data_IF_414885034915
#
_entry.id   IF_414885034915
#
_cell.length_a   1.000
_cell.length_b   1.000
_cell.length_c   1.000
_cell.angle_alpha   90.00
_cell.angle_beta   90.00
_cell.angle_gamma   90.00
#
_symmetry.space_group_name_H-M   'P 1'
#
loop_
_entity.id
_entity.type
_entity.pdbx_description
1 polymer ?
#
# COMPACT_ATOMS: atom_id res chain seq x y z
N UNK A 1 27.75 -27.57 8.15
CA UNK A 1 27.62 -26.62 7.02
C UNK A 1 28.29 -25.17 6.95
N UNK A 2 29.31 -24.67 6.20
CA UNK A 2 29.47 -23.03 7.51
C UNK A 2 28.10 -23.02 6.52
N UNK A 3 28.36 -21.37 8.15
CA UNK A 3 26.83 -20.06 7.79
C UNK A 3 27.38 -19.93 6.54
N UNK A 4 26.59 -18.87 5.84
CA UNK A 4 26.23 -18.33 4.86
C UNK A 4 26.64 -17.01 5.02
N UNK A 5 27.89 -16.57 4.07
CA UNK A 5 28.14 -15.20 4.22
C UNK A 5 27.43 -13.88 3.67
N UNK A 6 27.44 -12.94 4.67
CA UNK A 6 26.46 -11.83 4.30
C UNK A 6 26.29 -11.12 2.45
N UNK A 7 26.92 -11.48 2.08
CA UNK A 7 26.85 -11.13 0.40
C UNK A 7 26.15 -12.82 -0.48
N UNK A 8 26.31 -13.47 0.50
CA UNK A 8 25.19 -14.78 0.22
C UNK A 8 23.96 -14.57 0.16
N UNK A 9 23.62 -14.05 1.89
CA UNK A 9 22.28 -14.05 1.78
C UNK A 9 21.26 -12.62 0.66
N UNK A 10 22.81 -11.68 0.89
CA UNK A 10 22.24 -10.41 -0.24
C UNK A 10 21.62 -10.85 -1.40
N UNK A 11 22.73 -11.84 -2.00
CA UNK A 11 21.99 -12.68 -2.66
C UNK A 11 20.85 -13.27 -2.78
N UNK A 12 20.53 -14.06 -1.99
CA UNK A 12 19.10 -14.52 -1.78
C UNK A 12 17.92 -13.79 -1.69
N UNK A 13 18.06 -12.96 -1.16
CA UNK A 13 16.76 -11.73 -1.46
C UNK A 13 17.38 -10.89 -2.57
N UNK A 14 17.99 -11.11 -2.83
CA UNK A 14 18.46 -10.34 -4.63
C UNK A 14 17.34 -11.07 -5.75
N UNK A 15 17.67 -12.51 -5.67
CA UNK A 15 16.80 -13.70 -6.14
C UNK A 15 15.56 -14.17 -5.78
N UNK A 16 14.65 -13.72 -4.84
CA UNK A 16 13.45 -13.98 -4.28
C UNK A 16 13.57 -15.11 -3.53
N UNK A 17 14.28 -15.80 -3.14
CA UNK A 17 14.79 -16.86 -2.05
C UNK A 17 14.39 -16.54 -0.63
N UNK A 18 12.77 -16.30 -0.17
CA UNK A 18 13.26 -15.27 0.52
C UNK A 18 12.82 -16.08 2.15
N UNK A 19 12.49 -17.10 2.20
CA UNK A 19 11.80 -18.00 3.21
C UNK A 19 13.46 -17.99 3.44
N UNK A 20 14.35 -18.74 2.56
CA UNK A 20 16.08 -19.42 2.79
C UNK A 20 16.54 -17.72 3.40
N UNK A 21 16.53 -17.17 2.79
CA UNK A 21 17.25 -15.67 3.14
C UNK A 21 17.28 -15.41 4.47
N UNK A 22 15.83 -15.29 5.26
CA UNK A 22 15.24 -15.09 6.33
C UNK A 22 15.49 -16.14 7.31
N UNK A 23 15.41 -17.74 7.15
CA UNK A 23 16.41 -18.44 8.17
C UNK A 23 17.97 -18.38 8.35
N UNK A 24 18.70 -17.96 7.37
CA UNK A 24 19.79 -17.28 7.57
C UNK A 24 20.32 -16.07 8.10
N UNK A 25 19.56 -15.17 8.15
CA UNK A 25 19.39 -14.12 8.73
C UNK A 25 18.98 -14.23 9.96
N UNK A 26 18.19 -15.17 10.74
CA UNK A 26 17.49 -15.61 12.03
C UNK A 26 18.70 -15.93 12.85
N UNK A 27 19.67 -17.50 11.70
CA UNK A 27 20.70 -17.86 12.04
C UNK A 27 21.91 -17.07 12.96
N UNK A 28 22.51 -16.00 12.12
CA UNK A 28 23.23 -14.52 12.21
C UNK A 28 22.82 -13.54 13.37
N UNK A 29 21.38 -13.38 13.24
CA UNK A 29 20.93 -12.45 14.86
C UNK A 29 21.18 -13.29 15.78
N UNK A 30 21.05 -14.81 15.94
CA UNK A 30 21.31 -15.59 17.57
C UNK A 30 22.61 -15.54 17.51
N UNK A 31 23.54 -15.58 16.42
CA UNK A 31 24.93 -15.72 16.68
C UNK A 31 25.08 -14.03 17.46
N UNK A 32 24.64 -13.36 16.76
CA UNK A 32 25.12 -11.79 17.31
C UNK A 32 24.31 -11.55 18.56
N UNK A 33 23.29 -12.22 19.18
CA UNK A 33 22.48 -12.34 20.60
C UNK A 33 23.36 -12.74 21.47
N UNK A 34 24.09 -13.84 21.36
CA UNK A 34 25.19 -14.62 22.28
C UNK A 34 26.61 -13.89 22.43
N UNK A 35 27.02 -13.68 21.63
CA UNK A 35 28.09 -12.69 21.61
C UNK A 35 27.97 -11.49 22.18
N UNK A 36 26.69 -10.81 21.88
CA UNK A 36 26.39 -9.25 23.18
C UNK A 36 26.05 -9.94 24.32
N UNK A 37 25.73 -11.32 24.94
CA UNK A 37 24.96 -11.93 25.96
C UNK A 37 26.74 -12.05 27.10
N UNK A 38 27.70 -12.62 26.49
CA UNK A 38 29.09 -12.82 26.79
C UNK A 38 30.36 -12.45 26.88
N UNK A 39 30.09 -11.07 25.94
CA UNK A 39 31.00 -10.34 25.98
C UNK A 39 30.77 -8.77 26.24
N UNK A 40 31.00 -8.31 27.70
CA UNK A 40 30.36 -7.15 27.92
C UNK A 40 31.57 -6.02 27.34
N UNK A 41 32.98 -6.02 27.32
CA UNK A 41 34.26 -5.17 27.36
C UNK A 41 35.13 -5.63 25.81
N UNK A 42 35.39 -7.06 25.61
CA UNK A 42 36.26 -7.15 24.39
C UNK A 42 36.46 -6.67 23.29
N UNK A 43 34.79 -6.91 22.77
CA UNK A 43 34.75 -6.72 21.30
C UNK A 43 33.63 -5.77 20.67
N UNK A 44 34.21 -4.22 20.78
CA UNK A 44 32.73 -3.50 20.76
C UNK A 44 32.76 -3.14 19.15
N UNK A 45 34.39 -3.49 18.42
CA UNK A 45 34.04 -3.16 16.92
C UNK A 45 33.59 -4.51 16.02
N UNK A 46 33.60 -5.34 16.49
CA UNK A 46 33.16 -6.77 15.94
C UNK A 46 31.66 -7.08 16.03
N UNK A 47 31.24 -6.38 17.09
CA UNK A 47 29.44 -6.71 17.20
C UNK A 47 29.27 -5.61 16.78
N UNK A 48 29.78 -4.13 17.06
CA UNK A 48 28.78 -3.03 15.54
C UNK A 48 29.17 -3.11 13.99
N UNK A 49 29.95 -4.38 13.24
CA UNK A 49 29.97 -4.80 12.24
C UNK A 49 29.42 -5.72 11.94
N UNK A 50 28.81 -6.58 12.73
CA UNK A 50 27.69 -7.57 12.81
C UNK A 50 26.57 -7.21 12.86
N UNK A 51 26.06 -5.91 13.63
CA UNK A 51 24.87 -5.02 13.99
C UNK A 51 24.90 -3.89 12.37
N UNK A 52 25.63 -3.71 12.03
CA UNK A 52 25.99 -2.88 10.93
C UNK A 52 25.19 -3.80 9.68
N UNK A 53 25.53 -5.41 9.43
CA UNK A 53 25.67 -6.21 8.41
C UNK A 53 24.16 -6.51 8.70
N UNK A 54 23.74 -7.17 9.22
CA UNK A 54 22.46 -7.58 10.19
C UNK A 54 21.33 -6.32 9.33
N UNK A 55 21.32 -5.01 10.15
CA UNK A 55 20.80 -3.69 9.72
C UNK A 55 20.71 -3.58 8.40
N UNK A 56 21.31 -4.31 7.74
CA UNK A 56 21.23 -4.41 6.14
C UNK A 56 20.85 -4.77 5.55
N UNK A 57 20.99 -6.03 5.82
CA UNK A 57 20.29 -7.35 5.43
C UNK A 57 19.08 -7.50 5.55
N UNK A 58 18.33 -6.88 6.85
CA UNK A 58 17.28 -6.56 7.26
C UNK A 58 16.72 -5.24 6.34
N UNK A 59 17.24 -4.82 6.47
CA UNK A 59 16.93 -3.21 5.52
C UNK A 59 16.40 -3.78 3.98
N UNK A 60 17.43 -4.90 3.63
CA UNK A 60 17.13 -4.88 1.94
C UNK A 60 16.17 -6.27 2.08
N UNK A 61 15.80 -7.12 2.76
CA UNK A 61 14.72 -8.11 2.63
C UNK A 61 13.61 -7.39 2.92
N UNK A 62 13.41 -6.47 3.79
CA UNK A 62 11.90 -5.54 4.05
C UNK A 62 11.92 -4.63 2.72
N UNK A 63 12.83 -4.20 2.18
CA UNK A 63 12.62 -3.48 0.78
C UNK A 63 12.07 -4.04 -0.48
N UNK A 64 12.59 -5.68 -0.45
CA UNK A 64 12.34 -6.28 -1.74
C UNK A 64 11.17 -6.99 -1.15
N UNK A 65 11.00 -7.62 -0.04
CA UNK A 65 9.50 -7.56 0.39
C UNK A 65 8.09 -6.63 -0.01
N UNK A 66 8.70 -5.11 0.55
CA UNK A 66 7.70 -4.06 0.14
C UNK A 66 7.25 -3.65 -1.09
N UNK A 67 8.36 -4.10 -1.74
CA UNK A 67 8.58 -3.95 -3.28
C UNK A 67 7.94 -5.52 -4.38
N UNK A 68 7.34 -6.27 -3.62
CA UNK A 68 7.32 -7.66 -4.20
C UNK A 68 5.29 -7.30 -3.77
N UNK A 69 5.31 -6.49 -2.56
CA UNK A 69 3.69 -6.09 -1.92
C UNK A 69 2.98 -5.28 -2.88
N UNK A 70 3.71 -4.09 -3.15
CA UNK A 70 3.32 -3.01 -3.76
C UNK A 70 3.02 -3.39 -4.98
N UNK A 71 3.54 -4.58 -5.72
CA UNK A 71 3.33 -5.02 -7.17
C UNK A 71 2.71 -5.80 -6.97
N UNK A 72 1.75 -6.57 -6.04
CA UNK A 72 1.39 -7.52 -5.90
C UNK A 72 -0.24 -8.29 -6.87
N UNK A 73 -0.50 -6.40 -6.62
CA UNK A 73 -2.66 -6.95 -7.38
C UNK A 73 -1.96 -6.13 -9.36
N UNK A 74 -0.99 -6.23 -9.43
CA UNK A 74 -0.27 -5.51 -10.58
C UNK A 74 0.39 -6.81 -11.30
N UNK A 75 0.74 -7.55 -10.44
CA UNK A 75 1.55 -9.02 -11.07
C UNK A 75 0.99 -10.10 -11.61
N UNK A 76 2.18 -10.47 -12.75
CA UNK A 76 1.34 -12.48 -13.18
C UNK A 76 0.95 -13.07 -11.71
N UNK A 77 0.33 -14.09 -11.84
CA UNK A 77 0.22 -14.85 -11.20
C UNK A 77 1.25 -15.84 -10.21
N UNK A 78 2.59 -16.14 -11.27
CA UNK A 78 3.31 -16.59 -10.41
C UNK A 78 4.67 -15.42 -9.16
N UNK A 79 4.12 -14.56 -9.33
CA UNK A 79 4.68 -13.77 -7.81
C UNK A 79 3.82 -13.71 -6.88
N UNK A 80 2.38 -14.24 -6.80
CA UNK A 80 1.63 -14.57 -5.78
C UNK A 80 2.19 -15.65 -5.09
N UNK A 81 2.91 -16.41 -5.49
CA UNK A 81 3.37 -17.99 -4.60
C UNK A 81 4.30 -16.93 -3.59
N UNK A 82 5.09 -16.22 -4.03
CA UNK A 82 6.09 -15.46 -2.63
C UNK A 82 4.89 -14.90 -1.65
N UNK A 83 4.07 -14.26 -2.00
CA UNK A 83 2.89 -13.59 -0.75
C UNK A 83 2.74 -14.70 0.68
N UNK A 84 2.73 -16.02 0.14
CA UNK A 84 2.65 -16.95 1.67
C UNK A 84 3.89 -16.67 2.56
N UNK A 85 4.95 -16.78 1.63
CA UNK A 85 6.61 -16.39 2.54
C UNK A 85 6.60 -15.58 3.04
N UNK A 86 6.36 -14.41 2.41
CA UNK A 86 6.46 -12.88 2.61
C UNK A 86 5.49 -12.72 4.03
N UNK A 87 4.01 -13.20 4.05
CA UNK A 87 3.46 -12.75 5.47
C UNK A 87 3.65 -13.60 6.29
N UNK A 88 4.43 -15.24 6.05
CA UNK A 88 5.12 -15.58 7.56
C UNK A 88 5.89 -14.97 7.89
N UNK A 89 7.02 -14.17 7.24
CA UNK A 89 8.25 -13.40 7.64
C UNK A 89 8.06 -11.95 7.96
N UNK A 90 6.64 -11.53 7.88
CA UNK A 90 5.98 -9.91 8.74
C UNK A 90 6.10 -10.53 9.64
N UNK A 91 4.72 -11.72 9.67
CA UNK A 91 4.56 -12.11 11.36
C UNK A 91 6.13 -12.26 12.66
N UNK A 92 6.51 -13.28 12.19
CA UNK A 92 7.76 -13.76 12.67
C UNK A 92 8.62 -12.28 13.09
N UNK A 93 8.67 -11.64 12.41
CA UNK A 93 9.60 -10.33 12.76
C UNK A 93 8.66 -8.89 13.54
N UNK A 94 7.16 -9.33 13.04
CA UNK A 94 6.64 -8.39 13.93
C UNK A 94 6.62 -8.76 15.33
N UNK A 95 6.37 -10.34 15.82
CA UNK A 95 6.27 -10.98 16.82
C UNK A 95 7.91 -10.61 17.73
N UNK A 96 9.16 -10.93 16.56
CA UNK A 96 10.84 -10.23 17.39
C UNK A 96 10.64 -8.69 17.09
N UNK A 97 9.77 -7.74 17.19
CA UNK A 97 9.95 -6.36 17.51
C UNK A 97 10.45 -6.21 18.73
N UNK A 98 11.63 -5.69 19.17
CA UNK A 98 12.53 -5.27 20.00
C UNK A 98 13.60 -5.96 20.61
N UNK A 99 13.76 -7.42 19.51
CA UNK A 99 14.95 -7.99 19.91
C UNK A 99 15.82 -7.43 19.32
N UNK A 100 17.40 -7.87 20.07
CA UNK A 100 18.65 -7.48 19.45
C UNK A 100 19.09 -7.52 17.71
N UNK A 101 19.68 -6.86 17.64
CA UNK A 101 20.01 -7.70 15.55
C UNK A 101 18.82 -7.76 14.39
N UNK A 102 17.38 -7.14 15.11
CA UNK A 102 16.59 -6.73 13.97
C UNK A 102 16.28 -5.48 13.71
N UNK A 103 15.02 -5.14 12.81
CA UNK A 103 14.80 -3.65 12.87
C UNK A 103 13.86 -3.28 14.16
N UNK A 104 13.80 -2.28 14.36
CA UNK A 104 13.69 -1.47 15.22
C UNK A 104 11.63 -1.07 14.41
N UNK A 105 11.61 -0.73 13.34
CA UNK A 105 10.33 -0.85 12.74
C UNK A 105 9.40 -1.60 12.78
N UNK A 106 8.21 -1.15 12.43
CA UNK A 106 7.20 -2.33 12.46
C UNK A 106 7.30 -3.10 11.12
N UNK A 107 7.41 -4.17 10.94
CA UNK A 107 7.07 -5.22 9.44
C UNK A 107 5.62 -5.13 8.93
N UNK A 108 5.04 -4.75 9.88
CA UNK A 108 3.52 -4.29 9.46
C UNK A 108 3.26 -3.53 9.39
N UNK A 109 3.48 -2.33 10.07
CA UNK A 109 3.34 -0.69 9.03
C UNK A 109 4.26 -0.87 7.63
N UNK A 110 5.10 -1.69 7.56
CA UNK A 110 5.90 -1.57 6.51
C UNK A 110 5.10 -1.96 5.27
N UNK A 111 4.35 -3.08 5.68
CA UNK A 111 3.24 -3.49 4.67
C UNK A 111 2.00 -3.19 4.27
N UNK A 112 1.11 -1.67 5.31
CA UNK A 112 0.34 -1.31 5.01
C UNK A 112 0.99 -0.09 4.16
N UNK A 113 1.96 0.12 4.05
CA UNK A 113 2.61 1.40 3.76
C UNK A 113 2.91 0.92 1.54
N UNK A 114 3.53 -0.51 1.54
CA UNK A 114 3.35 -0.91 0.60
C UNK A 114 1.84 -0.89 -0.42
N UNK A 115 1.18 -1.30 0.57
CA UNK A 115 -0.01 -0.90 -0.18
C UNK A 115 -0.40 -0.23 -0.55
N UNK A 116 -0.27 0.75 0.36
CA UNK A 116 -0.62 2.26 -0.03
C UNK A 116 0.14 3.19 -1.29
N UNK A 117 1.35 2.71 -1.51
CA UNK A 117 2.23 2.61 -2.47
C UNK A 117 1.56 2.15 -3.80
N UNK A 118 0.84 0.72 -3.60
CA UNK A 118 0.58 0.30 -5.08
C UNK A 118 -0.61 0.92 -5.24
N UNK A 119 -1.50 1.10 -3.97
CA UNK A 119 -2.46 1.80 -4.45
C UNK A 119 -2.47 3.31 -5.34
N UNK A 120 -1.59 4.32 -4.56
CA UNK A 120 -1.21 5.30 -5.19
C UNK A 120 -0.86 5.12 -6.26
N UNK A 121 -0.16 4.80 -6.47
CA UNK A 121 0.30 4.03 -8.23
C UNK A 121 -0.64 3.65 -9.36
N UNK A 122 -1.34 3.27 -9.00
CA UNK A 122 -2.54 2.94 -9.27
C UNK A 122 -3.48 3.88 -9.78
N UNK A 123 -3.89 4.84 -8.68
CA UNK A 123 -4.99 5.78 -8.90
C UNK A 123 -4.03 6.90 -10.10
N UNK A 124 -2.84 6.55 -9.90
CA UNK A 124 -2.11 7.71 -10.31
C UNK A 124 -1.48 7.67 -11.62
N UNK A 125 -1.84 6.44 -12.07
CA UNK A 125 -1.79 5.93 -13.51
C UNK A 125 -3.18 5.86 -14.16
N UNK A 126 -4.52 5.97 -13.50
CA UNK A 126 -5.58 6.02 -14.02
C UNK A 126 -5.73 7.78 -15.52
N UNK A 127 -5.69 6.80 -16.53
CA UNK A 127 -5.74 8.13 -17.60
C UNK A 127 -6.74 9.29 -17.25
N UNK A 128 -5.84 10.57 -17.60
CA UNK A 128 -6.59 11.82 -17.38
C UNK A 128 -6.13 12.63 -18.65
N UNK A 129 -7.32 12.80 -19.19
CA UNK A 129 -7.20 14.09 -20.72
C UNK A 129 -6.51 15.41 -19.48
N UNK A 130 -5.65 16.05 -20.89
CA UNK A 130 -5.90 17.63 -20.74
C UNK A 130 -7.42 17.96 -21.10
N UNK A 131 -7.23 18.98 -20.26
CA UNK A 131 -8.99 19.73 -20.14
C UNK A 131 -8.82 20.58 -21.57
N UNK A 132 -7.89 21.07 -22.00
CA UNK A 132 -7.88 21.53 -23.53
C UNK A 132 -8.18 20.54 -24.87
N UNK A 133 -8.45 19.53 -24.81
CA UNK A 133 -8.34 17.97 -25.23
C UNK A 133 -9.35 17.60 -25.38
N UNK A 134 -10.20 17.36 -23.85
CA UNK A 134 -11.55 17.03 -24.22
C UNK A 134 -12.32 17.47 -22.86
N UNK A 135 -13.48 17.58 -23.30
CA UNK A 135 -14.17 18.56 -22.92
C UNK A 135 -15.06 18.02 -21.51
N UNK A 136 -14.85 16.57 -21.63
CA UNK A 136 -15.01 15.72 -20.49
C UNK A 136 -14.14 14.98 -20.09
N UNK A 137 -12.95 15.65 -19.74
CA UNK A 137 -11.92 15.07 -19.10
C UNK A 137 -12.20 14.81 -17.82
N UNK A 138 -12.77 15.26 -17.18
CA UNK A 138 -12.94 14.78 -15.43
C UNK A 138 -14.05 14.01 -15.28
N UNK A 139 -15.22 13.79 -16.13
CA UNK A 139 -15.67 13.12 -16.05
C UNK A 139 -15.46 11.48 -16.40
N UNK A 140 -14.87 11.45 -17.46
CA UNK A 140 -14.22 10.57 -18.33
C UNK A 140 -13.24 9.80 -17.39
N UNK A 141 -11.94 10.59 -16.21
CA UNK A 141 -11.32 10.02 -15.57
C UNK A 141 -11.68 9.19 -14.39
N UNK A 142 -12.74 10.23 -13.72
CA UNK A 142 -13.68 9.93 -12.82
C UNK A 142 -14.42 8.38 -12.58
N UNK A 143 -14.59 8.36 -14.19
CA UNK A 143 -15.42 6.69 -14.59
C UNK A 143 -14.39 5.49 -14.71
N UNK A 144 -13.15 5.79 -15.16
CA UNK A 144 -12.05 5.04 -15.14
C UNK A 144 -10.92 4.96 -14.18
N UNK A 145 -11.52 6.02 -12.83
CA UNK A 145 -11.09 5.80 -11.75
C UNK A 145 -12.06 4.57 -11.07
N UNK A 146 -13.24 5.17 -10.88
CA UNK A 146 -14.07 4.03 -10.35
C UNK A 146 -13.68 2.66 -10.76
N UNK A 147 -13.95 2.50 -11.96
CA UNK A 147 -13.40 1.09 -12.72
C UNK A 147 -12.46 0.13 -11.94
N UNK A 148 -11.69 1.16 -12.27
CA UNK A 148 -9.89 0.64 -11.53
C UNK A 148 -9.91 0.35 -10.34
N UNK A 149 -10.71 0.71 -9.39
CA UNK A 149 -10.99 0.96 -7.94
C UNK A 149 -11.58 -0.79 -7.81
N UNK A 150 -13.08 -0.69 -8.16
CA UNK A 150 -13.41 -1.86 -8.48
C UNK A 150 -12.63 -3.21 -8.95
N UNK A 151 -12.29 -3.21 -10.06
CA UNK A 151 -11.65 -4.26 -11.17
C UNK A 151 -10.38 -4.52 -9.72
N UNK A 152 -9.57 -3.48 -9.15
CA UNK A 152 -8.54 -3.42 -8.72
C UNK A 152 -8.98 -4.91 -6.83
N UNK A 153 -10.05 -4.27 -6.20
CA UNK A 153 -10.41 -5.04 -5.11
C UNK A 153 -11.27 -6.13 -5.11
N UNK A 154 -11.71 -6.78 -6.60
CA UNK A 154 -12.22 -7.44 -6.81
C UNK A 154 -11.09 -8.87 -7.28
N UNK A 155 -9.49 -8.42 -7.68
CA UNK A 155 -8.46 -9.25 -7.69
C UNK A 155 -8.57 -9.56 -6.25
N UNK A 156 -8.10 -8.29 -5.44
CA UNK A 156 -7.32 -8.55 -4.22
C UNK A 156 -8.42 -9.25 -3.18
N UNK A 157 -9.77 -8.92 -3.76
CA UNK A 157 -11.06 -9.97 -2.84
C UNK A 157 -10.47 -11.63 -3.38
N UNK A 158 -10.31 -11.79 -4.37
CA UNK A 158 -10.10 -13.39 -5.22
C UNK A 158 -9.10 -14.18 -4.67
N UNK A 159 -7.75 -12.91 -4.96
CA UNK A 159 -6.87 -13.93 -5.33
C UNK A 159 -5.00 -12.83 -3.97
N UNK A 160 -5.35 -12.22 -3.36
CA UNK A 160 -4.50 -11.41 -2.49
C UNK A 160 -5.49 -11.97 -1.11
N UNK A 161 -6.56 -11.89 -0.83
CA UNK A 161 -6.87 -12.38 0.60
C UNK A 161 -6.54 -13.87 1.04
N UNK A 162 -6.06 -14.73 0.06
CA UNK A 162 -6.21 -16.11 0.21
C UNK A 162 -4.83 -16.28 0.59
N UNK A 163 -3.71 -15.30 0.10
CA UNK A 163 -2.45 -15.30 0.51
C UNK A 163 -2.02 -15.07 1.63
N UNK A 164 -2.59 -14.45 2.73
CA UNK A 164 -2.21 -13.66 3.57
C UNK A 164 -3.15 -14.24 5.03
N UNK A 165 -2.45 -14.63 6.29
CA UNK A 165 -3.26 -14.73 7.21
C UNK A 165 -4.48 -13.62 7.63
N UNK A 166 -5.81 -13.35 7.93
CA UNK A 166 -7.10 -12.86 8.79
C UNK A 166 -6.05 -11.67 9.56
N UNK A 167 -5.27 -12.20 10.29
CA UNK A 167 -4.21 -10.71 11.46
C UNK A 167 -4.38 -9.53 10.21
N UNK A 168 -4.30 -9.61 8.80
CA UNK A 168 -3.42 -8.65 7.43
C UNK A 168 -4.49 -7.69 7.47
N UNK A 169 -5.99 -8.46 7.66
CA UNK A 169 -7.38 -7.76 7.48
C UNK A 169 -6.86 -6.80 6.05
N UNK A 170 -6.91 -8.07 4.88
CA UNK A 170 -5.91 -6.96 3.65
C UNK A 170 -6.68 -6.54 2.86
N UNK A 171 -8.12 -7.63 2.63
CA UNK A 171 -9.23 -6.16 2.04
C UNK A 171 -9.68 -4.78 2.48
N UNK A 172 -9.78 -4.91 3.84
CA UNK A 172 -10.28 -3.67 4.76
C UNK A 172 -8.46 -2.83 4.58
N UNK A 173 -7.76 -3.44 4.54
CA UNK A 173 -6.63 -2.45 4.81
C UNK A 173 -6.50 -1.52 2.78
N UNK A 174 -6.87 -2.44 1.61
CA UNK A 174 -6.64 -1.91 0.63
C UNK A 174 -8.17 -1.05 0.40
N UNK A 175 -9.37 -1.59 0.79
CA UNK A 175 -10.02 -0.13 0.80
C UNK A 175 -10.07 1.02 1.94
N UNK A 176 -9.27 0.82 3.03
CA UNK A 176 -8.78 1.93 3.89
C UNK A 176 -7.70 2.74 2.83
N UNK A 177 -6.91 2.22 2.30
CA UNK A 177 -5.60 2.77 1.53
C UNK A 177 -6.71 3.68 0.67
N UNK A 178 -7.43 3.03 0.06
CA UNK A 178 -8.08 3.30 -1.67
C UNK A 178 -8.52 4.80 -0.66
N UNK A 179 -9.49 4.72 -0.21
CA UNK A 179 -10.10 5.77 1.11
C UNK A 179 -9.09 7.48 0.65
N UNK A 180 -7.67 7.15 1.15
CA UNK A 180 -7.39 7.64 1.51
C UNK A 180 -6.53 8.25 0.22
N UNK A 181 -5.92 7.79 -0.91
CA UNK A 181 -5.49 7.79 -2.05
C UNK A 181 -6.15 8.58 -3.07
N UNK A 182 -7.77 8.00 -2.93
CA UNK A 182 -8.58 8.34 -3.77
C UNK A 182 -8.73 10.50 -3.17
N UNK A 183 -9.27 9.87 -2.01
CA UNK A 183 -9.14 11.61 -1.28
C UNK A 183 -8.11 12.76 -2.08
N UNK A 184 -7.19 12.13 -1.61
CA UNK A 184 -6.15 12.95 -2.48
C UNK A 184 -5.62 13.20 -3.54
N UNK A 185 -6.13 12.22 -4.54
CA UNK A 185 -6.03 12.55 -5.62
C UNK A 185 -7.17 13.45 -5.97
N UNK A 186 -8.37 13.82 -5.85
CA UNK A 186 -9.74 14.39 -5.72
C UNK A 186 -8.94 15.84 -5.64
N UNK A 187 -8.54 16.08 -4.38
CA UNK A 187 -8.30 17.04 -3.80
C UNK A 187 -6.90 17.66 -4.88
N UNK A 188 -5.90 16.94 -5.51
CA UNK A 188 -5.16 17.49 -6.17
C UNK A 188 -5.26 17.64 -7.97
N UNK A 189 -6.83 17.46 -7.75
CA UNK A 189 -7.63 17.76 -9.24
C UNK A 189 -8.31 19.20 -9.13
N UNK A 190 -9.11 19.33 -7.81
CA UNK A 190 -9.74 20.80 -7.54
C UNK A 190 -9.06 21.70 -8.27
N UNK A 191 -7.57 22.01 -8.13
CA UNK A 191 -7.46 23.73 -9.03
C UNK A 191 -8.08 23.64 -10.17
N UNK A 192 -7.85 22.50 -11.36
CA UNK A 192 -8.00 22.76 -12.99
C UNK A 192 -9.50 22.50 -13.16
N UNK A 193 -10.50 21.71 -11.81
CA UNK A 193 -11.53 21.90 -11.86
C UNK A 193 -12.52 23.53 -11.94
N UNK A 194 -12.96 24.00 -13.38
CA UNK A 194 -13.22 25.60 -12.76
C UNK A 194 -14.65 25.55 -13.33
N UNK A 195 -15.13 25.00 -14.43
CA UNK A 195 -16.33 24.75 -15.69
C UNK A 195 -17.42 24.21 -14.40
N UNK A 196 -18.78 24.47 -14.74
CA UNK A 196 -19.77 23.88 -13.54
C UNK A 196 -20.15 22.47 -13.98
N UNK A 197 -20.07 22.20 -15.00
CA UNK A 197 -20.00 21.09 -15.19
C UNK A 197 -19.01 20.09 -14.74
N UNK A 198 -17.87 20.47 -14.77
CA UNK A 198 -16.84 19.33 -14.01
C UNK A 198 -16.97 19.58 -12.51
N UNK A 199 -17.20 21.04 -12.31
CA UNK A 199 -17.56 20.86 -10.69
C UNK A 199 -18.67 20.15 -9.74
N UNK A 200 -19.47 19.75 -11.23
CA UNK A 200 -21.01 18.57 -10.78
C UNK A 200 -20.24 17.48 -11.40
N UNK A 201 -19.57 17.05 -12.27
CA UNK A 201 -19.18 15.75 -12.50
C UNK A 201 -18.71 15.79 -11.07
N UNK A 202 -17.53 16.44 -10.53
CA UNK A 202 -16.90 16.25 -9.29
C UNK A 202 -17.65 15.72 -8.15
N UNK A 203 -18.53 16.76 -7.91
CA UNK A 203 -19.55 16.76 -6.44
C UNK A 203 -20.74 15.46 -6.80
N UNK A 204 -20.97 15.49 -7.84
CA UNK A 204 -22.07 13.75 -8.01
C UNK A 204 -21.29 12.45 -8.00
N UNK A 205 -19.81 12.43 -8.56
CA UNK A 205 -19.05 11.22 -8.45
C UNK A 205 -18.84 10.52 -6.43
N UNK A 206 -18.49 12.09 -5.69
CA UNK A 206 -17.90 12.21 -4.58
C UNK A 206 -19.60 11.83 -3.76
N UNK A 207 -20.39 12.26 -3.93
CA UNK A 207 -21.90 12.67 -3.25
C UNK A 207 -22.60 11.24 -3.77
N UNK A 208 -22.60 10.68 -4.89
CA UNK A 208 -23.90 9.39 -5.38
C UNK A 208 -22.97 8.39 -5.94
N UNK A 209 -21.83 8.85 -6.52
CA UNK A 209 -21.02 7.25 -7.57
C UNK A 209 -20.27 6.62 -6.80
N UNK A 210 -19.60 7.58 -5.55
CA UNK A 210 -18.41 6.81 -4.76
C UNK A 210 -18.80 5.48 -4.24
N UNK A 211 -19.80 6.02 -3.60
CA UNK A 211 -20.45 4.88 -2.11
C UNK A 211 -21.36 4.14 -2.75
N UNK A 212 -22.20 4.23 -3.68
CA UNK A 212 -23.05 3.58 -4.28
C UNK A 212 -22.53 1.96 -5.05
N UNK A 213 -23.50 1.72 -5.77
CA UNK A 213 -23.66 0.37 -6.30
C UNK A 213 -22.52 0.13 -7.81
N UNK A 214 -21.90 1.07 -8.18
CA UNK A 214 -21.37 1.21 -9.00
C UNK A 214 -19.49 1.33 -8.57
N UNK A 215 -19.12 1.22 -7.48
CA UNK A 215 -18.15 1.63 -7.18
C UNK A 215 -17.78 0.95 -5.42
N UNK A 216 -18.25 1.49 -4.38
CA UNK A 216 -18.17 0.90 -3.22
C UNK A 216 -18.97 -0.15 -2.64
N UNK A 217 -20.61 -0.29 -2.98
CA UNK A 217 -21.33 -1.06 -3.06
C UNK A 217 -21.57 -1.87 -3.80
N UNK A 218 -20.54 -2.12 -4.99
CA UNK A 218 -20.37 -3.05 -5.82
C UNK A 218 -20.92 -4.73 -5.28
N UNK A 219 -21.74 -5.22 -5.68
CA UNK A 219 -22.42 -6.54 -5.41
C UNK A 219 -21.05 -7.46 -5.29
N UNK A 220 -20.36 -7.62 -6.43
CA UNK A 220 -18.78 -8.47 -6.82
C UNK A 220 -18.07 -8.53 -5.35
N UNK A 221 -18.26 -6.46 -4.45
CA UNK A 221 -17.26 -6.83 -3.38
C UNK A 221 -18.04 -7.00 -2.05
N UNK A 222 -19.22 -7.45 -2.27
CA UNK A 222 -20.29 -8.45 -1.01
C UNK A 222 -19.56 -10.11 -0.65
N UNK A 223 -19.59 -10.37 0.28
CA UNK A 223 -19.50 -9.50 1.74
C UNK A 223 -18.41 -8.63 2.31
N UNK A 224 -17.31 -8.70 1.34
CA UNK A 224 -15.98 -8.16 2.00
C UNK A 224 -16.16 -6.48 2.70
N UNK A 225 -17.39 -5.85 1.77
CA UNK A 225 -17.11 -4.39 1.84
C UNK A 225 -18.85 -4.00 3.15
N UNK A 226 -18.30 -3.40 3.92
CA UNK A 226 -19.46 -3.03 4.53
C UNK A 226 -19.51 -1.61 4.96
N UNK A 227 -20.90 -0.93 5.50
CA UNK A 227 -21.13 0.10 5.79
C UNK A 227 -20.28 1.56 6.09
N UNK A 228 -19.22 1.11 7.09
CA UNK A 228 -18.50 1.29 7.64
C UNK A 228 -16.94 1.85 6.66
N UNK A 229 -16.70 1.04 5.58
CA UNK A 229 -16.15 0.64 4.22
C UNK A 229 -16.73 1.79 3.05
N UNK A 230 -17.91 2.31 3.17
CA UNK A 230 -18.42 2.82 1.97
C UNK A 230 -18.00 4.69 1.78
N UNK A 231 -17.84 5.32 2.70
CA UNK A 231 -17.58 6.61 2.92
C UNK A 231 -16.17 6.99 2.67
N UNK A 232 -16.17 7.49 1.55
CA UNK A 232 -14.87 8.14 0.90
C UNK A 232 -14.31 9.83 2.04
N UNK A 233 -12.72 8.90 2.56
CA UNK A 233 -12.39 10.02 3.33
C UNK A 233 -11.52 11.15 2.72
N UNK A 234 -12.66 12.62 3.02
CA UNK A 234 -11.87 13.31 2.41
C UNK A 234 -11.29 14.31 3.93
N UNK A 235 -10.45 15.21 2.78
CA UNK A 235 -10.15 16.41 3.98
C UNK A 235 -10.75 17.33 4.17
N UNK A 236 -10.63 17.36 5.70
CA UNK A 236 -11.28 18.90 5.85
C UNK A 236 -11.84 19.64 5.46
N UNK A 237 -12.50 20.32 5.44
CA UNK A 237 -13.35 21.29 4.40
C UNK A 237 -13.56 20.94 2.91
N UNK A 238 -12.95 20.05 2.60
CA UNK A 238 -12.88 19.84 0.89
C UNK A 238 -13.95 19.57 0.16
N UNK A 239 -15.42 19.16 0.57
CA UNK A 239 -16.85 18.99 -0.09
C UNK A 239 -17.23 20.51 0.34
N UNK A 240 -16.91 20.72 1.89
CA UNK A 240 -17.44 21.97 1.87
C UNK A 240 -17.13 23.26 0.87
N UNK A 241 -15.58 23.40 0.55
CA UNK A 241 -15.32 24.14 -0.58
C UNK A 241 -15.24 23.77 -1.57
N UNK A 242 -15.65 22.74 -2.34
CA UNK A 242 -16.49 22.32 -3.47
C UNK A 242 -18.04 23.16 -4.26
N UNK A 243 -18.66 22.67 -2.73
CA UNK A 243 -20.02 23.03 -3.08
C UNK A 243 -20.52 24.56 -3.11
N UNK A 244 -19.07 25.10 -2.39
CA UNK A 244 -19.17 26.99 -2.03
C UNK A 244 -18.85 27.06 -3.74
N UNK A 245 -17.85 26.53 -3.93
CA UNK A 245 -17.23 27.03 -5.52
C UNK A 245 -18.38 26.78 -6.42
N UNK A 246 -19.26 25.32 -6.04
CA UNK A 246 -20.31 25.56 -7.72
C UNK A 246 -21.22 26.23 -6.92
N UNK A 247 -21.95 26.75 -5.82
CA UNK A 247 -23.07 27.55 -5.49
C UNK A 247 -22.67 29.20 -6.36
N UNK A 248 -21.17 29.60 -6.03
CA UNK A 248 -20.46 30.71 -6.86
C UNK A 248 -20.94 30.97 -8.22
N UNK A 249 -20.30 29.67 -8.36
CA UNK A 249 -20.75 29.29 -10.32
C UNK A 249 -22.04 29.34 -10.95
N UNK A 250 -22.97 28.45 -10.07
CA UNK A 250 -23.69 28.68 -10.67
C UNK A 250 -24.84 30.07 -10.78
N UNK A 251 -24.29 30.94 -9.53
CA UNK A 251 -24.84 32.40 -9.57
C UNK A 251 -23.96 33.13 -10.34
N UNK A 252 -22.92 32.66 -11.24
CA UNK A 252 -22.50 33.85 -12.10
C UNK A 252 -22.90 33.11 -13.48
N UNK A 253 -23.42 31.95 -13.62
CA UNK A 253 -24.31 31.52 -14.91
C UNK A 253 -25.71 31.71 -15.31
N UNK A 254 -26.37 32.29 -13.68
CA UNK A 254 -27.84 32.73 -13.66
C UNK A 254 -27.96 34.20 -13.88
N UNK A 255 -26.66 35.33 -14.20
CA UNK A 255 -26.81 36.58 -14.46
C UNK A 255 -26.77 37.02 -15.67
#
# INVERSE_FOLDING_TARGET
>A
QTPPSVMQISKMIEVEVLEVAHVNLLSLRLEYQKEREQRAADCSVELSKKEKDLNLLYRDLRNKISTIVRESNSLPVSNKALLVPIARIIQEEERRAGEPGGLPDSWMEAWRESVYEGVRVKVNNVHLDQREQNSSWLAVHLGLLGKTIVEDLENVKRDLKISYPASFRVFSTYVTKYHKVVGQHLKKLEPEVTELKDLYALLDWILNEYEREKIMSCPSLQPEITEEHTVLQLEENFLKQLKDKFCCKVKEDMR
#
